data_IF_607766547317
#
_entry.id   IF_607766547317
#
_cell.length_a   1.000
_cell.length_b   1.000
_cell.length_c   1.000
_cell.angle_alpha   90.00
_cell.angle_beta   90.00
_cell.angle_gamma   90.00
#
_symmetry.space_group_name_H-M   'P 1'
#
loop_
_entity.id
_entity.type
_entity.pdbx_description
1 polymer ?
#
# COMPACT_ATOMS: atom_id res chain seq x y z
N UNK A 1 -8.56 -17.15 5.56
CA UNK A 1 -8.37 -16.71 6.82
C UNK A 1 -8.56 -15.12 6.83
N UNK A 2 -8.37 -14.48 8.39
CA UNK A 2 -8.00 -13.06 8.36
C UNK A 2 -6.80 -12.46 8.30
N UNK A 3 -6.83 -11.36 8.67
CA UNK A 3 -5.36 -10.76 8.68
C UNK A 3 -4.44 -11.35 10.26
N UNK A 4 -2.68 -11.47 10.04
CA UNK A 4 -2.80 -11.85 10.85
C UNK A 4 -1.07 -11.22 11.22
N UNK A 5 -0.50 -11.32 12.19
CA UNK A 5 0.64 -10.66 12.62
C UNK A 5 1.59 -11.85 12.99
N UNK A 6 2.70 -11.52 12.45
CA UNK A 6 3.65 -12.62 13.02
C UNK A 6 5.26 -11.63 13.29
N UNK A 7 5.96 -12.17 14.06
CA UNK A 7 7.10 -11.00 14.15
C UNK A 7 8.54 -11.85 13.75
N UNK A 8 9.68 -11.24 13.13
CA UNK A 8 10.83 -11.70 12.67
C UNK A 8 11.48 -10.43 13.38
N UNK A 9 12.35 -11.20 14.44
CA UNK A 9 12.90 -10.43 15.94
C UNK A 9 12.24 -9.19 16.40
N UNK A 10 12.14 -8.12 15.90
CA UNK A 10 11.64 -6.62 16.08
C UNK A 10 10.90 -6.51 14.77
N UNK A 11 10.97 -6.96 13.81
CA UNK A 11 9.78 -6.50 12.65
C UNK A 11 8.67 -7.96 12.85
N UNK A 12 7.58 -6.82 12.32
CA UNK A 12 6.03 -7.41 12.20
C UNK A 12 6.14 -7.74 10.91
N UNK A 13 5.42 -8.81 10.70
CA UNK A 13 5.06 -9.19 9.53
C UNK A 13 3.34 -9.43 9.00
N UNK A 14 3.02 -8.52 8.76
CA UNK A 14 1.49 -8.35 8.88
C UNK A 14 1.03 -8.87 7.38
N UNK A 15 0.13 -10.20 7.60
CA UNK A 15 -0.15 -11.53 6.53
C UNK A 15 -1.60 -10.83 6.21
N UNK A 16 -1.58 -10.20 5.23
CA UNK A 16 -2.96 -10.08 4.69
C UNK A 16 -4.37 -10.90 4.22
N UNK A 17 -3.54 -12.05 4.12
CA UNK A 17 -4.47 -13.39 4.07
C UNK A 17 -4.15 -14.03 2.80
N UNK A 18 -5.16 -15.08 1.84
CA UNK A 18 -5.03 -15.76 1.17
C UNK A 18 -5.80 -15.71 -0.06
N UNK A 19 -6.77 -14.70 0.22
CA UNK A 19 -8.03 -13.99 -0.81
C UNK A 19 -7.72 -13.55 -1.82
N UNK A 20 -8.21 -12.56 -2.49
CA UNK A 20 -7.95 -10.89 -2.92
C UNK A 20 -7.54 -10.05 -2.15
N UNK A 21 -7.86 -9.99 -0.81
CA UNK A 21 -7.56 -8.77 0.12
C UNK A 21 -7.99 -8.17 -0.12
N UNK A 22 -9.36 -7.80 -0.55
CA UNK A 22 -10.55 -6.57 -1.04
C UNK A 22 -10.53 -6.04 0.48
N UNK A 23 -10.34 -4.38 -0.04
CA UNK A 23 -10.55 -3.72 1.48
C UNK A 23 -11.94 -3.36 1.30
N UNK A 24 -12.83 -4.41 2.14
CA UNK A 24 -13.73 -4.21 2.70
C UNK A 24 -14.06 -3.30 3.69
N UNK A 25 -14.78 -3.06 4.61
CA UNK A 25 -14.69 -2.21 5.74
C UNK A 25 -14.26 -2.92 7.15
N UNK A 26 -14.99 -4.28 7.05
CA UNK A 26 -14.05 -5.29 7.86
C UNK A 26 -12.86 -5.42 8.16
N UNK A 27 -12.15 -5.29 6.98
CA UNK A 27 -10.66 -5.51 5.96
C UNK A 27 -10.30 -4.51 6.63
N UNK A 28 -10.58 -3.02 6.95
CA UNK A 28 -9.64 -1.87 6.86
C UNK A 28 -9.86 -1.76 8.33
N UNK A 29 -11.03 -2.45 9.21
CA UNK A 29 -10.57 -2.51 10.63
C UNK A 29 -10.12 -3.21 11.34
N UNK A 30 -9.87 -4.44 10.55
CA UNK A 30 -8.80 -5.30 10.87
C UNK A 30 -7.27 -5.05 10.46
N UNK A 31 -6.52 -4.38 9.55
CA UNK A 31 -5.49 -3.97 9.48
C UNK A 31 -5.62 -2.77 10.33
N UNK A 32 -6.55 -1.64 10.65
CA UNK A 32 -6.27 -0.36 11.77
C UNK A 32 -5.66 -1.03 13.05
N UNK A 33 -6.68 -2.18 13.50
CA UNK A 33 -6.56 -2.74 14.45
C UNK A 33 -4.83 -3.14 15.09
N UNK A 34 -4.55 -4.01 13.68
CA UNK A 34 -3.52 -4.51 13.57
C UNK A 34 -1.90 -3.66 13.67
N UNK A 35 -2.24 -1.97 12.81
CA UNK A 35 -0.95 -1.60 13.26
C UNK A 35 -1.22 -0.43 14.21
N UNK A 36 -2.46 -0.26 14.67
CA UNK A 36 -2.62 0.09 16.43
C UNK A 36 -1.54 -0.57 17.35
N UNK A 37 -1.72 -2.71 17.15
CA UNK A 37 -1.11 -3.58 18.25
C UNK A 37 0.61 -3.94 17.45
N UNK A 38 0.81 -3.76 16.20
CA UNK A 38 2.59 -3.33 15.94
C UNK A 38 2.79 -1.91 16.22
N UNK A 39 2.65 -0.87 16.33
CA UNK A 39 2.93 0.61 16.95
C UNK A 39 3.27 0.06 18.46
N UNK A 40 2.37 0.10 18.65
CA UNK A 40 2.00 -0.41 20.86
C UNK A 40 2.95 -1.29 20.91
N UNK A 41 3.20 -2.46 20.57
CA UNK A 41 4.41 -3.28 20.65
C UNK A 41 5.85 -2.90 20.59
N UNK A 42 6.02 -1.59 19.75
CA UNK A 42 7.54 -1.03 19.83
C UNK A 42 7.76 -1.96 18.54
N UNK A 43 7.36 -2.27 17.30
CA UNK A 43 7.87 -3.03 16.44
C UNK A 43 8.85 -2.07 15.70
N UNK A 44 10.13 -2.49 15.31
CA UNK A 44 10.81 -1.71 14.70
C UNK A 44 11.21 -1.59 13.46
N UNK A 45 9.77 -2.26 12.43
CA UNK A 45 9.59 -2.55 11.16
C UNK A 45 8.62 -3.13 11.15
N UNK A 46 7.76 -3.17 9.73
CA UNK A 46 6.78 -3.45 9.16
C UNK A 46 6.47 -3.92 7.97
N UNK A 47 6.62 -5.21 7.70
CA UNK A 47 6.20 -6.07 6.44
C UNK A 47 4.63 -6.21 6.35
N UNK A 48 4.44 -5.83 5.32
CA UNK A 48 3.06 -6.20 4.78
C UNK A 48 3.23 -7.42 3.90
N UNK A 49 2.20 -8.40 3.73
CA UNK A 49 2.31 -9.85 2.55
C UNK A 49 1.23 -10.36 2.20
N UNK A 50 1.07 -11.23 1.62
CA UNK A 50 -0.22 -11.80 1.42
C UNK A 50 0.09 -12.99 0.75
N UNK A 51 -0.94 -14.19 1.35
CA UNK A 51 -0.48 -15.58 1.19
C UNK A 51 -1.14 -16.26 -0.10
N UNK A 52 -1.81 -15.92 -1.19
CA UNK A 52 -2.26 -16.13 -2.19
C UNK A 52 -1.55 -15.84 -3.56
N UNK A 53 -2.70 -15.38 -4.21
CA UNK A 53 -2.71 -15.22 -6.17
C UNK A 53 -2.98 -13.77 -5.50
N UNK A 54 -3.16 -13.02 -4.56
CA UNK A 54 -2.81 -11.69 -4.52
C UNK A 54 -2.29 -11.35 -3.28
N UNK A 55 -1.34 -10.09 -3.77
CA UNK A 55 -0.83 -9.42 -2.42
C UNK A 55 -2.21 -8.48 -1.71
N UNK A 56 -3.26 -7.95 -3.04
CA UNK A 56 -4.15 -7.24 -2.76
C UNK A 56 -4.87 -7.06 -3.81
N UNK A 57 -6.15 -6.82 -4.61
CA UNK A 57 -6.80 -6.85 -5.41
C UNK A 57 -7.57 -5.20 -5.19
N UNK A 58 -7.56 -4.57 -4.04
CA UNK A 58 -7.35 -3.49 -3.93
C UNK A 58 -9.45 -3.05 -3.06
N UNK A 59 -10.05 -1.93 -4.33
CA UNK A 59 -11.26 -1.69 -3.69
C UNK A 59 -12.56 -2.81 -3.36
N UNK A 60 -13.29 -3.04 -2.81
CA UNK A 60 -14.44 -4.05 -2.63
C UNK A 60 -15.51 -3.47 -3.70
N UNK A 61 -15.06 -3.50 -4.83
CA UNK A 61 -16.16 -2.89 -6.13
C UNK A 61 -17.85 -3.86 -5.55
N UNK A 62 -17.57 -4.53 -5.43
CA UNK A 62 -18.81 -5.61 -4.96
C UNK A 62 -19.50 -4.69 -3.74
N UNK A 63 -19.14 -4.45 -3.07
CA UNK A 63 -19.25 -3.57 -1.79
C UNK A 63 -19.63 -2.45 -2.04
N UNK A 64 -18.90 -1.94 -3.09
CA UNK A 64 -19.46 -0.21 -3.36
C UNK A 64 -20.55 -0.10 -3.97
N UNK A 65 -20.72 -0.92 -4.74
CA UNK A 65 -21.39 -0.87 -5.75
C UNK A 65 -23.22 -0.98 -5.10
N UNK A 66 -23.27 -1.76 -4.15
CA UNK A 66 -24.16 -2.10 -3.53
C UNK A 66 -24.42 -0.94 -2.03
N UNK A 67 -23.26 -0.10 -1.91
CA UNK A 67 -23.76 1.20 -0.86
C UNK A 67 -23.23 2.26 -1.39
N UNK A 68 -23.84 2.49 -2.73
CA UNK A 68 -23.01 3.46 -3.22
C UNK A 68 -23.33 5.00 -2.19
N UNK A 69 -24.26 5.07 -1.33
CA UNK A 69 -24.36 6.11 -0.46
C UNK A 69 -23.43 6.16 0.50
N UNK A 70 -22.47 5.14 0.54
CA UNK A 70 -21.57 5.36 1.66
C UNK A 70 -19.93 5.33 1.17
N UNK A 71 -19.90 5.63 -0.53
CA UNK A 71 -18.88 5.87 -1.31
C UNK A 71 -17.79 6.72 -0.87
N UNK A 72 -18.74 7.86 -0.66
CA UNK A 72 -17.20 8.84 0.20
C UNK A 72 -16.65 8.90 1.16
N UNK A 73 -17.61 7.80 2.09
CA UNK A 73 -16.99 7.66 3.41
C UNK A 73 -16.02 6.24 3.24
N UNK A 74 -17.00 5.79 1.73
CA UNK A 74 -15.37 4.25 2.04
C UNK A 74 -14.12 4.74 1.41
N UNK A 75 -14.00 5.73 0.31
CA UNK A 75 -12.76 5.77 -0.24
C UNK A 75 -12.13 6.91 0.76
N UNK A 76 -12.71 7.52 1.58
CA UNK A 76 -12.36 8.39 3.09
C UNK A 76 -11.64 7.62 4.05
N UNK A 77 -11.96 6.36 4.02
CA UNK A 77 -11.49 5.40 4.87
C UNK A 77 -10.02 4.69 4.17
N UNK A 78 -10.28 4.08 2.69
CA UNK A 78 -9.13 3.57 2.15
C UNK A 78 -7.99 4.70 2.17
N UNK A 79 -7.97 5.87 1.95
CA UNK A 79 -6.96 6.86 1.50
C UNK A 79 -6.75 7.23 3.04
N UNK A 80 -7.53 6.87 4.21
CA UNK A 80 -6.88 7.42 5.36
C UNK A 80 -5.76 6.04 5.74
N UNK A 81 -6.13 4.77 5.63
CA UNK A 81 -4.94 3.81 5.62
C UNK A 81 -4.16 3.75 5.01
N UNK A 82 -3.57 4.44 3.41
CA UNK A 82 -2.95 4.70 2.66
C UNK A 82 -2.01 5.95 3.44
N UNK A 83 -2.65 7.06 3.98
CA UNK A 83 -1.83 7.97 4.79
C UNK A 83 -1.23 7.56 5.90
N UNK A 84 -1.82 6.49 6.54
CA UNK A 84 -0.98 6.36 7.52
C UNK A 84 -0.13 5.24 7.86
N UNK A 85 -0.10 4.31 6.92
CA UNK A 85 1.13 3.25 5.94
C UNK A 85 2.10 4.51 5.52
N UNK A 86 2.02 5.33 4.73
CA UNK A 86 2.65 6.17 4.14
C UNK A 86 3.71 6.86 5.55
N UNK A 87 3.08 7.51 6.48
CA UNK A 87 3.77 8.26 7.61
C UNK A 87 3.84 7.24 8.91
N UNK A 88 3.59 6.12 9.01
CA UNK A 88 4.02 4.93 9.83
C UNK A 88 5.15 5.34 10.58
N UNK A 89 5.76 5.34 11.87
CA UNK A 89 7.31 5.79 12.80
C UNK A 89 7.67 4.65 12.73
N UNK A 90 7.55 3.75 11.62
CA UNK A 90 8.65 2.97 11.32
C UNK A 90 8.97 2.44 9.95
N UNK A 91 10.09 2.20 9.51
CA UNK A 91 10.49 1.27 8.50
C UNK A 91 9.37 0.41 7.63
N UNK A 92 8.47 0.55 6.74
CA UNK A 92 7.81 -0.18 5.97
C UNK A 92 8.17 -0.75 4.68
N UNK A 93 8.34 -1.88 4.60
CA UNK A 93 8.15 -2.88 3.16
C UNK A 93 6.83 -3.77 2.92
N UNK A 94 6.60 -3.59 1.41
CA UNK A 94 5.63 -4.14 1.11
C UNK A 94 5.96 -5.57 0.23
N UNK A 95 5.76 -6.61 0.42
CA UNK A 95 6.08 -8.21 -0.13
C UNK A 95 5.10 -8.60 -0.86
N UNK A 96 5.22 -8.35 -2.14
CA UNK A 96 4.36 -8.64 -3.21
C UNK A 96 3.95 -10.01 -3.95
N UNK A 97 3.85 -11.20 -3.21
CA UNK A 97 4.04 -12.60 -3.45
C UNK A 97 2.82 -12.50 -4.80
N UNK A 98 2.35 -12.02 -5.25
CA UNK A 98 1.31 -11.86 -6.08
C UNK A 98 0.83 -10.80 -6.78
N UNK A 99 -0.39 -10.75 -7.08
CA UNK A 99 -1.18 -9.83 -7.70
C UNK A 99 -0.98 -8.38 -6.81
N UNK A 100 -0.98 -6.83 -7.65
CA UNK A 100 -1.16 -6.05 -6.33
C UNK A 100 -1.98 -5.13 -7.45
N UNK A 101 -3.20 -4.44 -7.30
CA UNK A 101 -3.83 -3.88 -8.50
C UNK A 101 -4.82 -2.58 -7.60
N UNK A 102 -4.69 -1.67 -8.07
CA UNK A 102 -5.37 -0.41 -8.00
C UNK A 102 -5.02 0.13 -6.79
N UNK A 103 -6.18 0.08 -5.78
CA UNK A 103 -5.86 0.32 -4.27
C UNK A 103 -4.50 -0.60 -3.41
N UNK A 104 -4.69 -2.14 -4.13
CA UNK A 104 -3.68 -2.26 -3.70
C UNK A 104 -2.16 -2.36 -3.73
N UNK A 105 -2.07 -1.73 -5.12
CA UNK A 105 -0.71 -1.71 -6.00
C UNK A 105 -0.62 0.05 -4.95
N UNK A 106 -1.45 0.58 -4.77
CA UNK A 106 -1.21 2.13 -3.88
C UNK A 106 -0.82 1.85 -2.29
N UNK A 107 -1.52 0.73 -2.25
CA UNK A 107 -1.04 0.05 -0.49
C UNK A 107 0.63 -0.52 -0.49
N UNK A 108 1.00 -1.15 -1.39
CA UNK A 108 2.13 -1.21 -1.74
C UNK A 108 3.05 0.52 -1.82
N UNK A 109 2.81 1.07 -2.46
CA UNK A 109 3.09 2.19 -3.20
C UNK A 109 3.57 3.37 -1.22
N UNK A 110 2.80 3.10 -0.70
CA UNK A 110 2.74 3.99 0.52
C UNK A 110 3.67 3.34 1.39
N UNK A 111 4.00 2.06 1.31
CA UNK A 111 5.33 1.63 2.09
C UNK A 111 6.52 2.12 1.89
N UNK A 112 7.62 1.97 2.87
CA UNK A 112 9.32 2.76 2.40
C UNK A 112 9.48 2.22 1.23
N UNK A 113 9.61 0.44 1.23
CA UNK A 113 10.30 -0.43 0.21
C UNK A 113 9.38 -1.23 -0.31
N UNK A 114 9.33 -2.13 -1.44
CA UNK A 114 8.61 -2.66 -2.28
C UNK A 114 9.69 -3.84 -2.95
N UNK A 115 9.23 -5.00 -2.16
CA UNK A 115 9.85 -6.62 -3.02
C UNK A 115 9.00 -7.53 -3.72
N UNK A 116 9.19 -7.43 -4.67
CA UNK A 116 7.77 -7.90 -5.70
C UNK A 116 8.86 -9.66 -6.28
N UNK A 117 7.81 -10.64 -6.26
CA UNK A 117 7.82 -11.72 -7.07
C UNK A 117 8.26 -11.84 -8.13
N UNK A 118 9.15 -12.10 -9.11
CA UNK A 118 10.20 -12.39 -10.10
C UNK A 118 9.08 -13.04 -11.49
N UNK A 119 8.68 -14.18 -11.05
CA UNK A 119 8.31 -14.85 -11.96
C UNK A 119 6.60 -14.88 -12.21
N UNK A 120 6.10 -14.10 -11.22
CA UNK A 120 3.92 -14.26 -11.27
C UNK A 120 3.52 -13.15 -10.06
N UNK A 121 2.81 -12.74 -10.98
CA UNK A 121 1.78 -11.70 -10.36
C UNK A 121 2.30 -10.52 -11.26
N UNK A 122 1.38 -8.99 -10.74
CA UNK A 122 1.46 -7.99 -11.60
C UNK A 122 1.20 -6.92 -10.96
N UNK A 123 1.88 -5.62 -10.85
CA UNK A 123 1.63 -4.54 -10.24
C UNK A 123 0.86 -3.77 -11.37
N UNK A 124 -0.28 -2.63 -11.31
CA UNK A 124 -0.82 -2.07 -11.50
C UNK A 124 -2.21 -1.57 -11.37
N UNK A 125 -2.12 -0.44 -12.16
CA UNK A 125 -2.93 0.79 -12.10
C UNK A 125 -4.10 0.61 -13.02
N UNK A 126 -5.22 -0.29 -13.04
CA UNK A 126 -6.11 -0.43 -14.09
C UNK A 126 -7.20 0.67 -14.08
N UNK A 127 -7.00 1.89 -13.27
CA UNK A 127 -8.38 2.85 -12.95
C UNK A 127 -8.68 3.08 -14.59
N UNK A 128 -7.60 3.09 -15.86
CA UNK A 128 -7.84 3.77 -17.48
C UNK A 128 -8.51 3.15 -17.81
N UNK A 129 -8.53 1.56 -17.45
CA UNK A 129 -9.18 0.77 -18.39
C UNK A 129 -10.84 0.13 -17.92
N UNK A 130 -10.42 0.66 -16.66
CA UNK A 130 -12.27 0.35 -15.86
C UNK A 130 -13.22 1.46 -15.50
N UNK A 131 -12.06 2.56 -16.14
CA UNK A 131 -13.16 3.69 -16.10
C UNK A 131 -13.39 4.57 -15.11
N UNK A 132 -12.72 4.36 -13.86
CA UNK A 132 -12.71 4.92 -12.41
C UNK A 132 -11.37 6.23 -12.37
N UNK A 133 -11.83 7.09 -12.47
CA UNK A 133 -10.62 8.08 -12.38
C UNK A 133 -10.06 7.94 -10.75
N UNK A 134 -8.72 8.24 -10.77
CA UNK A 134 -7.59 8.42 -9.41
C UNK A 134 -8.60 9.78 -8.84
N UNK A 135 -9.12 9.66 -7.61
CA UNK A 135 -8.91 10.53 -6.67
C UNK A 135 -7.57 11.78 -6.52
N UNK A 136 -7.62 12.70 -5.77
CA UNK A 136 -7.08 13.70 -5.53
C UNK A 136 -5.50 13.13 -4.99
N UNK A 137 -6.08 12.60 -3.68
CA UNK A 137 -5.51 11.80 -3.03
C UNK A 137 -4.30 10.88 -3.48
N UNK A 138 -5.03 9.97 -3.87
CA UNK A 138 -4.39 8.68 -4.66
C UNK A 138 -3.43 9.05 -5.96
N UNK A 139 -3.70 10.51 -6.50
CA UNK A 139 -2.77 10.65 -7.64
C UNK A 139 -1.54 11.37 -7.17
N UNK A 140 -1.78 11.76 -5.81
CA UNK A 140 -0.96 12.68 -5.08
C UNK A 140 0.26 11.64 -4.52
N UNK A 141 -0.27 10.65 -3.95
CA UNK A 141 0.47 9.89 -3.17
C UNK A 141 1.30 8.74 -4.44
N UNK A 142 1.14 8.38 -5.67
CA UNK A 142 1.18 7.84 -6.58
C UNK A 142 2.23 8.53 -7.09
N UNK A 143 2.23 9.58 -7.38
CA UNK A 143 3.25 10.81 -8.00
C UNK A 143 4.30 11.34 -6.98
N UNK A 144 4.21 11.28 -5.78
CA UNK A 144 4.67 10.85 -4.72
C UNK A 144 6.14 10.60 -4.15
N UNK A 145 5.36 8.84 -4.44
CA UNK A 145 6.71 7.64 -4.37
C UNK A 145 7.05 7.20 -5.82
N UNK A 146 6.34 7.72 -7.12
CA UNK A 146 7.51 7.16 -8.21
C UNK A 146 7.83 8.37 -9.33
N UNK A 147 8.81 8.05 -10.43
CA UNK A 147 9.11 9.07 -10.90
C UNK A 147 8.25 9.79 -11.77
N UNK A 148 8.06 10.96 -12.53
CA UNK A 148 7.10 11.09 -13.36
C UNK A 148 6.90 10.31 -14.43
N UNK A 149 7.61 9.81 -15.58
CA UNK A 149 7.58 8.27 -16.14
C UNK A 149 7.05 7.53 -15.86
N UNK A 150 7.31 7.00 -14.56
CA UNK A 150 6.63 5.89 -13.84
C UNK A 150 5.50 6.45 -13.69
N UNK A 151 5.24 7.03 -13.26
CA UNK A 151 3.57 7.78 -13.08
C UNK A 151 2.67 7.58 -13.83
N UNK A 152 3.40 8.07 -15.29
CA UNK A 152 2.49 8.53 -16.72
C UNK A 152 2.86 7.08 -17.00
N UNK A 153 3.44 6.23 -16.73
CA UNK A 153 3.67 4.83 -17.66
C UNK A 153 2.28 4.35 -16.67
N UNK A 154 2.39 4.14 -15.43
CA UNK A 154 1.72 3.41 -14.43
C UNK A 154 0.42 3.45 -14.71
N UNK A 155 -0.09 4.57 -14.32
CA UNK A 155 -1.46 5.78 -14.36
C UNK A 155 -2.30 5.69 -15.52
N UNK A 156 -1.50 5.56 -16.57
CA UNK A 156 -2.45 6.26 -18.02
C UNK A 156 -2.81 5.11 -18.96
N UNK A 157 -1.91 3.81 -18.60
CA UNK A 157 -2.17 2.64 -19.56
C UNK A 157 -2.76 1.66 -19.39
N UNK A 158 -3.28 1.56 -18.14
CA UNK A 158 -3.81 0.13 -17.71
C UNK A 158 -2.60 -1.29 -17.52
N UNK A 159 -1.68 -0.59 -17.79
CA UNK A 159 -0.50 -1.98 -18.45
C UNK A 159 -0.31 -2.46 -17.34
N UNK A 160 0.01 -3.84 -16.58
CA UNK A 160 0.30 -4.83 -16.01
C UNK A 160 1.90 -5.17 -15.96
N UNK A 161 2.45 -4.34 -15.10
CA UNK A 161 4.09 -4.78 -15.07
C UNK A 161 4.08 -6.14 -14.34
N UNK A 162 5.19 -6.99 -14.78
CA UNK A 162 5.69 -8.03 -14.08
C UNK A 162 6.74 -7.56 -13.34
N UNK A 163 7.32 -8.50 -11.91
CA UNK A 163 8.41 -8.24 -11.37
C UNK A 163 9.89 -7.30 -12.23
N UNK A 164 10.48 -8.09 -13.30
CA UNK A 164 10.96 -7.00 -13.93
C UNK A 164 11.03 -5.89 -14.76
N UNK A 165 10.17 -6.03 -15.38
CA UNK A 165 9.35 -4.34 -15.60
C UNK A 165 9.50 -3.63 -14.35
N UNK A 166 8.56 -3.76 -13.79
CA UNK A 166 8.07 -3.47 -12.56
C UNK A 166 9.40 -2.76 -11.38
N UNK A 167 10.60 -3.37 -11.59
CA UNK A 167 12.09 -3.06 -11.18
C UNK A 167 12.55 -2.46 -11.79
N UNK A 168 12.59 -2.18 -13.09
CA UNK A 168 13.44 -1.78 -14.48
C UNK A 168 12.53 -0.19 -14.05
N UNK A 169 11.22 -0.39 -14.26
CA UNK A 169 10.38 1.03 -13.95
C UNK A 169 10.84 2.05 -12.45
N UNK A 170 11.18 1.75 -11.59
CA UNK A 170 11.14 1.67 -10.42
C UNK A 170 9.53 1.79 -9.42
N UNK A 171 8.59 0.96 -10.01
CA UNK A 171 7.49 0.76 -8.95
C UNK A 171 7.58 -0.26 -8.31
N UNK A 172 9.23 -0.73 -7.96
CA UNK A 172 9.30 -1.61 -6.98
C UNK A 172 11.11 -1.83 -7.25
N UNK A 173 11.14 -1.92 -5.75
CA UNK A 173 12.91 -1.83 -5.71
C UNK A 173 13.96 -2.73 -5.68
N UNK A 174 13.29 -4.05 -5.37
CA UNK A 174 13.39 -5.44 -5.71
C UNK A 174 12.90 -6.42 -6.08
N UNK A 175 13.70 -7.46 -7.15
CA UNK A 175 12.79 -8.74 -7.07
C UNK A 175 13.14 -9.75 -6.05
N UNK A 176 12.52 -10.56 -6.35
CA UNK A 176 12.97 -12.11 -5.33
C UNK A 176 11.95 -13.39 -6.15
N UNK A 177 12.62 -14.63 -5.44
CA UNK A 177 11.99 -16.26 -6.26
C UNK A 177 10.53 -15.92 -4.93
N UNK A 178 9.87 -16.88 -5.71
CA UNK A 178 9.16 -17.47 -4.77
C UNK A 178 9.60 -18.00 -3.60
N UNK A 179 8.46 -17.66 -2.27
CA UNK A 179 8.90 -17.85 -0.82
C UNK A 179 9.93 -17.12 -0.33
N UNK A 180 11.09 -16.32 -1.29
CA UNK A 180 12.11 -15.39 -1.08
C UNK A 180 11.27 -13.91 -0.61
N UNK A 181 10.30 -13.65 -1.54
CA UNK A 181 9.69 -12.67 -1.14
C UNK A 181 9.85 -11.60 0.31
N UNK A 182 8.93 -12.59 1.17
CA UNK A 182 8.75 -12.16 2.50
C UNK A 182 10.21 -11.50 3.55
N UNK A 183 10.88 -12.58 3.15
CA UNK A 183 12.63 -12.40 3.59
C UNK A 183 13.27 -11.62 3.11
N UNK A 184 13.28 -11.54 1.91
CA UNK A 184 13.90 -10.17 1.30
C UNK A 184 13.36 -8.68 1.95
N UNK A 185 12.15 -8.54 1.98
CA UNK A 185 11.50 -7.64 2.53
C UNK A 185 11.82 -7.21 4.23
N UNK A 186 12.06 -8.37 4.57
CA UNK A 186 12.32 -7.89 6.09
C UNK A 186 13.73 -7.59 6.16
N UNK A 187 14.43 -8.50 5.49
CA UNK A 187 16.34 -8.09 5.00
C UNK A 187 16.28 -6.82 4.84
N UNK A 188 15.48 -5.88 3.97
CA UNK A 188 15.79 -4.56 3.46
C UNK A 188 15.56 -3.78 5.09
N UNK A 189 14.92 -4.38 6.14
CA UNK A 189 14.44 -3.32 7.00
C UNK A 189 15.10 -4.02 8.09
N UNK A 190 15.81 -4.78 8.30
CA UNK A 190 17.30 -5.29 9.58
C UNK A 190 18.22 -4.31 9.63
N UNK A 191 18.68 -3.73 8.98
CA UNK A 191 19.61 -2.83 8.44
C UNK A 191 19.43 -1.32 9.36
N UNK A 192 17.70 -1.17 9.45
CA UNK A 192 17.43 -0.15 9.87
C UNK A 192 16.68 0.10 10.78
N UNK A 193 17.01 -1.20 11.51
CA UNK A 193 16.55 -1.35 13.51
C UNK A 193 17.57 -0.10 14.21
N UNK A 194 16.53 0.03 15.31
CA UNK A 194 16.79 1.12 16.36
C UNK A 194 16.87 2.66 15.48
N UNK A 195 15.95 3.07 14.68
CA UNK A 195 15.53 4.40 13.84
C UNK A 195 14.95 5.01 15.62
N UNK A 196 14.31 6.20 15.44
CA UNK A 196 14.06 6.94 16.51
C UNK A 196 12.53 6.72 16.23
N UNK A 197 11.68 6.36 16.52
CA UNK A 197 10.28 6.54 15.68
C UNK A 197 9.56 8.33 15.65
N UNK A 198 10.21 9.06 16.81
CA UNK A 198 9.16 10.11 16.63
C UNK A 198 10.28 10.78 15.59
N UNK A 199 11.63 10.85 15.26
CA UNK A 199 12.40 11.50 14.47
C UNK A 199 11.63 10.69 13.01
N UNK A 200 11.88 9.72 12.61
CA UNK A 200 11.30 8.85 11.52
C UNK A 200 9.96 9.35 10.93
N UNK A 201 8.92 9.17 11.76
CA UNK A 201 7.78 9.68 11.82
C UNK A 201 7.59 11.08 10.90
N UNK A 202 8.68 12.02 11.40
CA UNK A 202 8.28 13.81 11.59
C UNK A 202 9.27 13.75 9.83
N UNK A 203 10.26 13.28 10.25
CA UNK A 203 10.78 12.95 8.56
C UNK A 203 9.79 12.58 7.69
N UNK A 204 9.34 11.57 7.59
CA UNK A 204 7.97 10.88 7.24
C UNK A 204 6.73 12.10 6.67
N UNK A 205 6.19 12.27 7.80
CA UNK A 205 5.12 13.40 7.46
C UNK A 205 5.99 14.69 7.09
N UNK A 206 7.04 15.11 6.75
CA UNK A 206 7.69 16.27 6.65
C UNK A 206 7.86 15.88 4.40
N UNK A 207 8.30 14.68 4.53
CA UNK A 207 7.97 14.11 2.81
C UNK A 207 7.17 14.29 2.54
N UNK A 208 6.38 13.56 2.89
CA UNK A 208 4.36 13.10 1.87
C UNK A 208 3.89 14.15 2.46
N UNK A 209 3.72 15.15 3.53
CA UNK A 209 3.23 16.36 3.96
C UNK A 209 1.56 16.63 2.73
N UNK A 210 2.47 16.52 1.85
CA UNK A 210 1.29 17.08 0.00
C UNK A 210 0.53 16.06 0.07
N UNK A 211 0.83 14.85 0.05
CA UNK A 211 -0.01 13.69 -0.32
C UNK A 211 -0.73 13.25 0.81
N UNK A 212 -0.17 13.54 1.92
CA UNK A 212 -1.46 12.75 3.14
C UNK A 212 -2.75 13.90 2.97
N UNK A 213 -2.15 15.42 2.88
CA UNK A 213 -3.35 16.26 3.19
C UNK A 213 -4.06 16.38 2.08
N UNK A 214 -3.89 15.47 0.72
CA UNK A 214 -4.51 15.20 -0.13
C UNK A 214 -5.66 14.09 -0.30
N UNK A 215 -4.89 12.95 0.85
CA UNK A 215 -5.18 11.86 1.49
C UNK A 215 -6.55 12.14 1.80
N UNK A 216 -6.02 12.71 3.15
CA UNK A 216 -7.30 12.95 4.26
C UNK A 216 -8.12 14.32 3.71
N UNK A 217 -7.75 15.01 2.80
CA UNK A 217 -9.13 16.24 2.72
C UNK A 217 -10.36 15.61 2.40
N UNK A 218 -10.97 15.84 3.28
CA UNK A 218 -12.82 15.60 2.72
C UNK A 218 -12.72 16.66 1.78
N UNK A 219 -13.68 15.75 0.35
CA UNK A 219 -14.16 16.29 -0.52
C UNK A 219 -15.16 17.52 -0.22
N UNK A 220 -14.79 18.41 0.60
CA UNK A 220 -15.44 19.39 0.49
C UNK A 220 -16.26 19.94 -0.70
N UNK A 221 -17.75 19.66 -0.98
CA UNK A 221 -17.90 19.78 -2.19
C UNK A 221 -17.22 21.83 -2.51
N UNK A 222 -16.71 22.35 -3.63
CA UNK A 222 -16.74 23.46 -3.96
C UNK A 222 -17.96 24.29 -3.84
N UNK A 223 -17.83 24.92 -2.56
CA UNK A 223 -19.51 26.34 -2.65
C UNK A 223 -18.88 26.66 -4.09
N UNK A 224 -19.93 26.69 -4.86
CA UNK A 224 -20.98 27.35 -5.70
C UNK A 224 -20.63 28.76 -5.17
N UNK A 225 -19.76 29.99 -5.86
CA UNK A 225 -20.39 30.98 -5.36
C UNK A 225 -21.21 31.36 -7.18
#
# INVERSE_FOLDING_TARGET
>A
MGISVTYEDKIAVLDLGADENRFSPGFLDEIDGHLDAVVGAGAQGLVTTGGGKFYSNGLDLDWLAANGEHAQWYVGRVQGMLARILTLPVPTAAALVGHAFGAGAMLALAHDFRVMRADRGYFCFPEADIRIPFTPGMAALIQAKLTPQAAVASMTTGRRFGGADAASLGLVDAVAAEGAVTPAAVDILRPLDGKDPGTLGAIKQTMFGLAVRALTASDEEPQSN
#
